data_IF_439920852481
#
_entry.id   IF_439920852481
#
_cell.length_a   1.000
_cell.length_b   1.000
_cell.length_c   1.000
_cell.angle_alpha   90.00
_cell.angle_beta   90.00
_cell.angle_gamma   90.00
#
_symmetry.space_group_name_H-M   'P 1'
#
loop_
_entity.id
_entity.type
_entity.pdbx_description
1 polymer ?
#
# COMPACT_ATOMS: atom_id res chain seq x y z
N UNK A 1 16.78 18.06 4.57
CA UNK A 1 14.98 17.31 4.64
C UNK A 1 15.49 15.78 4.74
N UNK A 2 14.97 14.99 5.22
CA UNK A 2 14.99 13.80 5.19
C UNK A 2 13.45 12.74 3.40
N UNK A 3 14.14 12.93 3.02
CA UNK A 3 13.34 12.32 1.67
C UNK A 3 12.73 11.45 2.25
N UNK A 4 11.23 11.20 2.47
CA UNK A 4 10.76 9.51 2.81
C UNK A 4 10.62 9.00 1.55
N UNK A 5 11.40 8.22 1.96
CA UNK A 5 11.38 6.63 1.10
C UNK A 5 10.42 5.56 1.25
N UNK A 6 9.18 5.78 -0.15
CA UNK A 6 8.27 5.06 -0.04
C UNK A 6 8.77 3.52 0.06
N UNK A 7 10.14 2.85 -0.38
CA UNK A 7 10.60 1.62 -0.09
C UNK A 7 10.69 1.27 1.73
N UNK A 8 10.81 2.57 2.20
CA UNK A 8 11.47 2.12 3.69
C UNK A 8 9.91 2.30 4.52
N UNK A 9 9.31 2.71 4.11
CA UNK A 9 7.67 2.70 4.49
C UNK A 9 6.92 1.46 4.68
N UNK A 10 6.56 0.97 3.10
CA UNK A 10 6.43 -0.08 2.82
C UNK A 10 7.42 -1.52 3.70
N UNK A 11 8.78 -1.74 3.57
CA UNK A 11 9.38 -2.23 4.08
C UNK A 11 8.31 -2.69 5.72
N UNK A 12 8.61 -0.93 6.45
CA UNK A 12 8.13 -1.72 7.94
C UNK A 12 7.02 -1.82 8.26
N UNK A 13 5.59 -1.02 7.19
CA UNK A 13 4.54 -1.57 7.80
C UNK A 13 4.81 -3.18 7.19
N UNK A 14 5.22 -3.68 6.08
CA UNK A 14 5.28 -5.26 6.16
C UNK A 14 5.70 -6.18 6.77
N UNK A 15 7.21 -5.83 7.27
CA UNK A 15 7.39 -6.52 8.21
C UNK A 15 6.02 -6.51 9.27
N UNK A 16 6.21 -5.55 10.13
CA UNK A 16 5.33 -5.58 11.25
C UNK A 16 3.61 -6.49 11.05
N UNK A 17 3.09 -6.45 9.67
CA UNK A 17 2.11 -7.59 9.00
C UNK A 17 2.34 -8.77 8.83
N UNK A 18 4.13 -8.98 9.00
CA UNK A 18 4.32 -10.14 8.58
C UNK A 18 4.01 -10.36 6.89
N UNK A 19 3.53 -9.53 5.87
CA UNK A 19 3.66 -9.94 4.68
C UNK A 19 5.19 -10.92 3.80
N UNK A 20 4.50 -10.99 2.97
CA UNK A 20 5.83 -11.70 2.38
C UNK A 20 6.02 -10.87 1.19
N UNK A 21 7.29 -11.02 0.87
CA UNK A 21 8.08 -10.39 -0.04
C UNK A 21 7.47 -10.11 -1.39
N UNK A 22 6.87 -10.73 -1.93
CA UNK A 22 6.10 -11.07 -3.18
C UNK A 22 5.02 -9.83 -2.54
N UNK A 23 4.49 -10.16 -2.05
CA UNK A 23 3.50 -8.70 -1.44
C UNK A 23 3.70 -7.57 -1.04
N UNK A 24 5.44 -7.58 -0.59
CA UNK A 24 5.78 -6.30 -0.16
C UNK A 24 6.33 -5.91 -1.77
N UNK A 25 6.65 -6.29 -2.56
CA UNK A 25 7.62 -6.10 -4.11
C UNK A 25 6.09 -5.18 -5.02
N UNK A 26 4.72 -6.17 -4.83
CA UNK A 26 3.82 -5.62 -5.64
C UNK A 26 3.12 -4.29 -5.30
N UNK A 27 3.35 -4.20 -3.77
CA UNK A 27 3.01 -2.52 -3.08
C UNK A 27 4.08 -1.72 -3.84
N UNK A 28 5.12 -1.92 -3.63
CA UNK A 28 5.89 -0.63 -4.00
C UNK A 28 5.89 -0.65 -5.75
N UNK A 29 5.30 -1.50 -6.43
CA UNK A 29 4.79 -1.64 -8.31
C UNK A 29 4.11 -0.53 -7.81
N UNK A 30 2.77 -1.06 -7.32
CA UNK A 30 1.73 -0.31 -7.26
C UNK A 30 2.03 1.28 -7.16
N UNK A 31 2.76 1.60 -5.71
CA UNK A 31 2.98 3.24 -5.61
C UNK A 31 3.97 3.86 -6.37
N UNK A 32 4.78 2.87 -7.32
CA UNK A 32 5.69 3.84 -8.85
C UNK A 32 4.81 3.79 -9.48
N UNK A 33 3.21 3.43 -10.01
CA UNK A 33 2.32 3.28 -10.66
C UNK A 33 1.27 4.78 -10.59
N UNK A 34 1.19 5.11 -8.89
CA UNK A 34 0.63 5.72 -8.90
C UNK A 34 1.13 7.01 -8.68
N UNK A 35 2.47 7.08 -8.45
CA UNK A 35 3.57 8.16 -8.51
C UNK A 35 3.49 8.84 -10.06
N UNK A 36 3.68 7.88 -11.39
CA UNK A 36 3.51 8.17 -12.77
C UNK A 36 1.89 9.07 -12.76
N UNK A 37 0.95 8.62 -12.40
CA UNK A 37 -0.02 9.29 -12.68
C UNK A 37 -0.63 10.34 -12.01
N UNK A 38 0.34 10.86 -11.06
CA UNK A 38 0.40 12.28 -10.40
C UNK A 38 -0.48 12.08 -9.31
N UNK A 39 -0.89 10.87 -8.54
CA UNK A 39 -1.14 10.46 -7.63
C UNK A 39 0.14 10.65 -6.25
N UNK A 40 -0.33 11.49 -4.75
CA UNK A 40 0.80 11.14 -4.25
C UNK A 40 0.61 10.07 -3.16
N UNK A 41 0.66 9.33 -3.58
CA UNK A 41 0.70 7.95 -2.26
C UNK A 41 2.05 7.22 -1.93
N UNK A 42 2.90 7.87 -2.60
CA UNK A 42 4.25 6.85 -1.78
C UNK A 42 4.85 8.07 -0.60
N UNK A 43 4.54 8.97 0.03
CA UNK A 43 4.80 10.15 0.81
C UNK A 43 3.78 10.03 2.13
N UNK A 44 2.48 9.20 1.97
CA UNK A 44 1.29 9.19 2.57
C UNK A 44 1.06 7.95 3.57
N UNK A 45 1.40 7.60 4.72
CA UNK A 45 1.29 6.38 5.27
C UNK A 45 -0.31 5.66 5.28
N UNK A 46 -1.24 6.51 4.72
CA UNK A 46 -2.39 5.82 3.77
C UNK A 46 -2.17 5.22 2.56
N UNK A 47 -1.77 5.84 1.72
CA UNK A 47 -1.45 5.36 0.60
C UNK A 47 -0.79 3.68 0.63
N UNK A 48 0.68 4.06 1.22
CA UNK A 48 1.42 2.99 1.21
C UNK A 48 0.76 1.91 2.32
N UNK A 49 -0.02 1.68 3.34
CA UNK A 49 -1.24 0.90 3.43
C UNK A 49 -2.13 0.42 2.68
N UNK A 50 -2.77 1.25 1.75
CA UNK A 50 -3.61 1.05 0.73
C UNK A 50 -2.94 0.34 -0.02
N UNK A 51 -2.00 0.59 -1.00
CA UNK A 51 -0.57 -0.39 -1.80
C UNK A 51 -0.75 -1.65 -1.56
N UNK A 52 -0.17 -2.03 0.12
CA UNK A 52 0.11 -3.19 0.68
C UNK A 52 -0.96 -4.45 0.50
N UNK A 53 -2.75 -3.56 0.97
CA UNK A 53 -3.37 -4.18 1.09
C UNK A 53 -3.70 -4.88 -0.43
N UNK A 54 -3.75 -3.79 -1.56
CA UNK A 54 -3.77 -4.81 -2.50
C UNK A 54 -3.03 -5.04 -3.30
N UNK A 55 -1.90 -5.10 -3.11
CA UNK A 55 -0.93 -6.02 -3.18
C UNK A 55 -1.23 -7.60 -2.61
N UNK A 56 -1.83 -7.71 -1.00
CA UNK A 56 -1.87 -8.75 -0.38
C UNK A 56 -3.27 -9.47 -1.76
N UNK A 57 -4.01 -8.92 -2.01
CA UNK A 57 -4.91 -9.45 -2.56
C UNK A 57 -4.48 -9.68 -4.25
N UNK A 58 -3.44 -9.08 -4.96
CA UNK A 58 -3.25 -9.34 -6.17
C UNK A 58 -2.30 -10.67 -6.21
N UNK A 59 -1.42 -10.72 -5.03
CA UNK A 59 -0.69 -11.82 -4.63
C UNK A 59 -1.68 -13.56 -4.08
N UNK A 60 -2.80 -13.12 -4.05
CA UNK A 60 -3.23 -13.95 -3.35
C UNK A 60 -3.17 -14.79 -1.45
N UNK A 61 -2.23 -13.32 -1.00
CA UNK A 61 -2.06 -13.46 0.39
C UNK A 61 -3.28 -13.10 1.29
N UNK A 62 -3.38 -13.96 2.51
CA UNK A 62 -4.73 -14.22 3.01
C UNK A 62 -4.33 -13.02 4.16
N UNK A 63 -4.61 -11.47 4.08
CA UNK A 63 -4.51 -10.12 5.04
C UNK A 63 -5.81 -9.37 5.05
N UNK A 64 -6.40 -9.08 6.36
CA UNK A 64 -7.63 -8.50 6.35
C UNK A 64 -6.95 -7.10 6.14
N UNK A 65 -8.35 -6.29 6.55
CA UNK A 65 -8.26 -4.49 6.32
C UNK A 65 -7.82 -4.64 7.73
N UNK A 66 -8.18 -5.05 9.09
CA UNK A 66 -7.65 -5.07 10.02
C UNK A 66 -6.28 -5.04 10.49
N UNK A 67 -5.77 -6.30 10.23
CA UNK A 67 -4.65 -6.57 10.32
C UNK A 67 -3.47 -5.24 9.71
N UNK A 68 -3.65 -5.03 8.36
CA UNK A 68 -3.28 -3.88 7.74
C UNK A 68 -3.42 -2.32 8.72
N UNK A 69 -4.55 -2.22 8.89
CA UNK A 69 -4.96 -1.31 9.88
C UNK A 69 -3.17 -0.91 10.87
N UNK A 70 -4.11 -2.44 12.03
CA UNK A 70 -3.51 -2.37 13.09
C UNK A 70 -1.59 -2.05 13.09
N UNK A 71 -1.12 -2.68 11.78
CA UNK A 71 0.55 -2.84 11.23
C UNK A 71 0.91 -1.04 10.93
N UNK A 72 -0.03 -0.27 9.78
CA UNK A 72 0.27 0.71 10.00
C UNK A 72 -0.24 1.90 10.13
N UNK A 73 -1.22 2.08 11.30
CA UNK A 73 -1.63 3.17 12.45
C UNK A 73 -3.11 3.84 11.51
N UNK A 74 -3.08 2.77 10.32
CA UNK A 74 -4.39 4.15 9.59
C UNK A 74 -5.38 3.03 9.74
N UNK A 75 -6.74 3.39 9.76
CA UNK A 75 -8.07 2.88 9.71
C UNK A 75 -8.40 2.52 8.90
N UNK A 76 -9.34 1.17 9.18
CA UNK A 76 -9.60 0.54 7.96
C UNK A 76 -10.79 0.87 7.00
N UNK A 77 -11.21 1.94 7.34
CA UNK A 77 -12.13 3.27 6.35
C UNK A 77 -11.52 4.10 5.41
N UNK A 78 -10.19 4.59 6.23
CA UNK A 78 -9.25 5.48 5.18
C UNK A 78 -8.44 3.96 4.14
N UNK A 79 -7.90 2.60 4.53
CA UNK A 79 -7.52 2.33 3.73
C UNK A 79 -8.40 1.76 2.73
N UNK A 80 -9.81 1.47 2.86
CA UNK A 80 -10.50 1.29 1.82
C UNK A 80 -10.82 2.28 0.77
N UNK A 81 -11.20 3.68 1.07
CA UNK A 81 -11.38 4.52 0.50
C UNK A 81 -9.96 4.88 -0.25
N UNK A 82 -8.86 5.14 -0.35
CA UNK A 82 -7.70 4.46 -0.43
C UNK A 82 -7.35 3.40 -1.76
N UNK A 83 -7.78 2.49 -1.58
CA UNK A 83 -7.97 0.97 -1.93
C UNK A 83 -8.35 1.32 -3.64
N UNK A 84 -10.01 1.85 -2.77
CA UNK A 84 -10.81 2.44 -4.32
C UNK A 84 -10.69 3.20 -5.13
N UNK A 85 -9.41 4.17 -4.76
CA UNK A 85 -9.02 5.10 -5.85
C UNK A 85 -7.83 4.56 -7.14
N UNK A 86 -7.16 3.57 -5.72
CA UNK A 86 -5.95 3.21 -6.96
C UNK A 86 -6.17 2.12 -7.86
N UNK A 87 -7.64 1.25 -7.35
CA UNK A 87 -8.07 0.34 -7.96
C UNK A 87 -8.39 1.12 -9.57
N UNK A 88 -8.98 2.24 -9.12
CA UNK A 88 -9.60 2.83 -10.93
C UNK A 88 -7.97 3.26 -11.36
N UNK A 89 -7.54 3.81 -10.53
CA UNK A 89 -6.06 4.10 -11.62
C UNK A 89 -5.34 3.09 -12.39
N UNK A 90 -5.56 1.73 -11.45
CA UNK A 90 -5.01 0.55 -12.20
C UNK A 90 -6.05 0.17 -13.62
N UNK A 91 -7.21 -0.01 -13.04
CA UNK A 91 -8.12 -0.05 -14.47
C UNK A 91 -8.11 0.92 -15.16
N UNK A 92 -7.99 2.24 -15.02
CA UNK A 92 -7.92 2.93 -16.40
C UNK A 92 -6.29 2.82 -17.32
N UNK A 93 -5.64 1.90 -16.96
CA UNK A 93 -4.47 1.81 -17.31
C UNK A 93 -5.09 0.63 -18.85
#
# INVERSE_FOLDING_TARGET
MPVVDPVKGVSRIASIAELSEKSKRKAIVILNQAKETGMVAGKDPMGIAAALYLACISTGEVKSQKEISIASGVTEVTIRNRCAGLRQMLKDE
#
